data_IF_604265986738
#
_entry.id   IF_604265986738
#
_cell.length_a   1.000
_cell.length_b   1.000
_cell.length_c   1.000
_cell.angle_alpha   90.00
_cell.angle_beta   90.00
_cell.angle_gamma   90.00
#
_symmetry.space_group_name_H-M   'P 1'
#
loop_
_entity.id
_entity.type
_entity.pdbx_description
1 polymer ?
#
# COMPACT_ATOMS: atom_id res chain seq x y z
N UNK A 1 19.24 3.37 9.06
CA UNK A 1 18.18 3.49 7.60
C UNK A 1 18.87 4.97 7.01
N UNK A 2 18.08 5.10 5.95
CA UNK A 2 18.09 6.41 5.18
C UNK A 2 16.98 7.52 6.17
N UNK A 3 16.03 6.77 6.35
CA UNK A 3 15.06 7.68 7.49
C UNK A 3 15.84 8.31 9.07
N UNK A 4 16.85 7.52 9.24
CA UNK A 4 17.40 8.00 10.11
C UNK A 4 18.73 9.16 9.96
N UNK A 5 18.68 9.51 8.32
CA UNK A 5 19.52 10.05 7.79
C UNK A 5 18.62 11.26 6.85
N UNK A 6 17.11 11.33 7.59
CA UNK A 6 16.50 12.24 7.29
C UNK A 6 15.64 12.39 5.97
N UNK A 7 15.75 11.29 5.75
CA UNK A 7 14.65 10.71 3.96
C UNK A 7 13.42 11.08 5.04
N UNK A 8 12.38 11.51 3.64
CA UNK A 8 11.45 12.18 4.36
C UNK A 8 9.93 10.37 3.68
N UNK A 9 10.00 10.27 5.01
CA UNK A 9 8.98 8.79 4.74
C UNK A 9 7.94 8.60 4.03
N UNK A 10 7.36 10.09 3.78
CA UNK A 10 6.39 10.13 2.73
C UNK A 10 6.65 11.13 0.96
N UNK A 11 7.92 10.56 0.78
CA UNK A 11 8.42 11.36 -0.49
C UNK A 11 7.79 10.74 -1.73
N UNK A 12 7.13 11.63 -1.69
CA UNK A 12 6.29 11.54 -3.20
C UNK A 12 7.20 11.77 -4.41
N UNK A 13 6.87 10.14 -5.12
CA UNK A 13 7.28 10.08 -6.60
C UNK A 13 7.91 8.99 -7.51
N UNK A 14 8.25 8.90 -8.46
CA UNK A 14 8.52 7.69 -9.26
C UNK A 14 7.07 7.29 -9.75
N UNK A 15 7.43 6.17 -10.11
CA UNK A 15 5.89 5.35 -11.03
C UNK A 15 5.14 4.48 -9.49
N UNK A 16 6.07 4.44 -8.56
CA UNK A 16 5.50 3.59 -7.57
C UNK A 16 4.61 4.69 -6.51
N UNK A 17 4.38 6.30 -6.72
CA UNK A 17 4.34 7.30 -5.93
C UNK A 17 4.76 7.37 -4.51
N UNK A 18 4.98 6.51 -3.61
CA UNK A 18 5.76 6.88 -2.27
C UNK A 18 6.34 5.16 -1.83
N UNK A 19 7.23 5.16 -0.68
CA UNK A 19 7.50 4.10 -0.29
C UNK A 19 6.81 2.98 -0.13
N UNK A 20 5.93 3.96 0.70
CA UNK A 20 4.96 2.96 1.94
C UNK A 20 3.84 2.06 0.56
N UNK A 21 3.84 2.63 -0.76
CA UNK A 21 3.24 1.85 -2.09
C UNK A 21 3.95 0.94 -2.72
N UNK A 22 5.29 1.43 -2.87
CA UNK A 22 6.23 0.45 -3.39
C UNK A 22 6.83 -0.61 -2.61
N UNK A 23 6.77 -0.95 -1.05
CA UNK A 23 6.85 -1.84 -0.26
C UNK A 23 5.84 -2.80 -0.26
N UNK A 24 4.02 -2.06 -0.31
CA UNK A 24 3.26 -2.93 -0.55
C UNK A 24 2.98 -3.84 -1.56
N UNK A 25 3.46 -2.84 -2.65
CA UNK A 25 3.06 -3.54 -4.59
C UNK A 25 3.98 -4.89 -4.57
N UNK A 26 5.26 -5.02 -3.24
CA UNK A 26 6.44 -6.03 -3.14
C UNK A 26 5.96 -7.10 -2.32
N UNK A 27 5.26 -7.18 -1.67
CA UNK A 27 4.81 -7.97 -0.26
C UNK A 27 6.09 -7.65 0.66
N UNK A 28 6.67 -6.60 0.92
CA UNK A 28 7.39 -6.43 2.07
C UNK A 28 7.41 -6.04 3.16
N UNK A 29 6.67 -7.28 3.87
CA UNK A 29 6.03 -7.01 5.33
C UNK A 29 6.66 -6.03 6.12
N UNK A 30 7.64 -6.80 6.62
CA UNK A 30 9.24 -5.85 7.31
C UNK A 30 9.38 -4.24 7.11
N UNK A 31 9.33 -4.21 5.90
CA UNK A 31 9.66 -2.64 5.18
C UNK A 31 7.74 -2.08 5.64
N UNK A 32 6.81 -2.62 5.13
CA UNK A 32 5.77 -1.94 5.26
C UNK A 32 5.42 -1.33 6.91
N UNK A 33 5.84 -2.41 7.74
CA UNK A 33 5.46 -2.25 9.13
C UNK A 33 6.40 -1.22 9.83
N UNK A 34 7.64 -1.28 9.28
CA UNK A 34 8.85 -0.03 9.53
C UNK A 34 8.40 1.14 9.07
N UNK A 35 7.88 1.37 8.06
CA UNK A 35 7.18 2.88 7.29
C UNK A 35 6.42 2.90 8.53
N UNK A 36 5.23 2.47 8.46
CA UNK A 36 4.07 2.78 9.36
C UNK A 36 4.67 2.87 10.74
N UNK A 37 5.28 2.47 11.13
CA UNK A 37 6.02 2.82 12.60
C UNK A 37 6.78 3.99 12.75
N UNK A 38 7.58 4.40 11.27
CA UNK A 38 7.91 5.76 11.07
C UNK A 38 6.73 7.09 10.51
N UNK A 39 5.88 6.41 10.41
CA UNK A 39 4.80 7.79 10.45
C UNK A 39 4.65 7.98 8.77
N UNK A 40 4.49 6.91 7.96
CA UNK A 40 4.44 6.90 6.88
C UNK A 40 2.54 7.07 6.86
N UNK A 41 2.04 7.83 5.99
CA UNK A 41 0.64 7.99 5.76
C UNK A 41 -0.02 7.05 4.90
N UNK A 42 -0.58 5.94 5.48
CA UNK A 42 -1.55 4.31 5.24
C UNK A 42 -1.95 5.02 4.12
N UNK A 43 -2.53 6.28 3.87
CA UNK A 43 -3.55 6.66 3.00
C UNK A 43 -3.65 7.89 2.40
N UNK A 44 -1.79 8.00 1.76
CA UNK A 44 -1.19 8.93 0.74
C UNK A 44 -1.68 8.02 -0.52
N UNK A 45 -2.27 8.81 -0.83
CA UNK A 45 -2.66 8.86 -2.67
C UNK A 45 -1.56 8.65 -3.68
N UNK A 46 -1.32 8.16 -4.97
CA UNK A 46 -0.62 8.63 -5.95
C UNK A 46 -0.26 7.64 -6.60
N UNK A 47 1.10 7.55 -7.71
CA UNK A 47 1.13 6.07 -8.19
C UNK A 47 0.22 5.72 -9.04
N UNK A 48 0.84 4.12 -9.61
CA UNK A 48 0.09 3.55 -10.34
C UNK A 48 -1.48 3.35 -9.53
N UNK A 49 -1.30 2.51 -8.39
CA UNK A 49 -1.92 1.81 -8.06
C UNK A 49 -3.36 2.87 -6.93
N UNK A 50 -3.23 4.08 -6.93
CA UNK A 50 -3.69 4.69 -6.44
C UNK A 50 -3.07 4.86 -4.46
N UNK A 51 -2.98 3.76 -3.75
CA UNK A 51 -2.84 4.09 -2.87
C UNK A 51 -1.65 2.35 -2.40
N UNK A 52 -1.54 2.22 -1.07
CA UNK A 52 -0.57 1.42 -0.51
C UNK A 52 -1.78 0.19 -0.29
N UNK A 53 -2.94 -0.03 0.39
CA UNK A 53 -3.91 -1.05 0.04
C UNK A 53 -4.04 -1.44 -1.23
N UNK A 54 -4.64 -0.95 -2.39
CA UNK A 54 -4.88 -1.11 -3.46
C UNK A 54 -3.64 -1.47 -4.20
N UNK A 55 -2.36 -1.11 -3.98
CA UNK A 55 -1.36 -2.11 -4.41
C UNK A 55 -0.78 -3.15 -3.63
N UNK A 56 -0.93 -3.95 -2.39
CA UNK A 56 -0.93 -4.76 -1.89
C UNK A 56 -2.24 -5.73 -2.32
N UNK A 57 -3.17 -5.31 -2.65
CA UNK A 57 -4.33 -6.68 -3.07
C UNK A 57 -4.26 -6.43 -4.48
N UNK A 58 -3.40 -5.66 -5.40
CA UNK A 58 -3.60 -6.16 -6.75
C UNK A 58 -2.49 -7.05 -6.92
N UNK A 59 -1.83 -7.29 -5.91
CA UNK A 59 -0.45 -8.56 -5.96
C UNK A 59 -0.69 -9.57 -4.93
N UNK A 60 -2.29 -9.66 -3.94
CA UNK A 60 -2.55 -10.85 -2.99
C UNK A 60 -1.53 -10.82 -2.02
N UNK A 61 -1.10 -9.80 -1.38
CA UNK A 61 -0.12 -9.82 -0.40
C UNK A 61 -0.80 -9.30 0.92
N UNK A 62 -1.90 -9.95 1.24
CA UNK A 62 -2.85 -10.42 2.28
C UNK A 62 -2.19 -9.94 3.93
N UNK A 63 -0.74 -10.47 4.26
CA UNK A 63 -0.10 -9.81 5.36
C UNK A 63 0.45 -8.35 5.39
N UNK A 64 0.22 -7.80 4.15
CA UNK A 64 0.16 -6.48 3.90
C UNK A 64 -1.01 -5.65 4.22
N UNK A 65 -1.91 -6.33 3.45
CA UNK A 65 -3.41 -6.00 3.29
C UNK A 65 -3.83 -5.63 4.79
N UNK A 66 -3.44 -6.78 5.84
CA UNK A 66 -4.46 -6.75 7.09
C UNK A 66 -3.28 -5.67 7.55
N UNK A 67 -2.37 -5.01 7.85
CA UNK A 67 -1.12 -4.67 8.31
C UNK A 67 -2.03 -3.13 7.94
N UNK A 68 -2.09 -3.06 6.72
CA UNK A 68 -2.73 -1.98 5.99
C UNK A 68 -3.82 -1.15 7.04
N UNK A 69 -4.67 -1.96 6.96
CA UNK A 69 -6.42 -2.36 7.84
C UNK A 69 -5.92 -1.79 9.42
N UNK A 70 -5.18 -2.42 9.64
CA UNK A 70 -5.01 -2.45 11.43
C UNK A 70 -4.59 -0.99 11.33
N UNK A 71 -3.65 -0.10 10.55
CA UNK A 71 -3.25 1.08 10.91
C UNK A 71 -3.99 1.82 10.32
N UNK A 72 -5.23 1.67 9.98
CA UNK A 72 -6.63 2.45 9.46
C UNK A 72 -7.01 2.99 7.80
N UNK A 73 -5.91 1.66 6.79
CA UNK A 73 -6.40 2.49 5.53
C UNK A 73 -8.07 2.58 5.03
N UNK A 74 -8.06 3.18 4.45
CA UNK A 74 -9.44 3.51 3.60
C UNK A 74 -9.68 2.42 2.64
N UNK A 75 -10.36 1.59 2.88
CA UNK A 75 -11.09 1.12 2.25
C UNK A 75 -12.00 1.45 1.18
N UNK A 76 -12.29 2.54 1.20
CA UNK A 76 -13.34 3.16 -0.01
C UNK A 76 -12.35 3.90 -0.62
N UNK A 77 -11.02 4.20 -0.34
CA UNK A 77 -10.41 4.94 -1.56
C UNK A 77 -10.52 4.74 -2.82
N UNK A 78 -10.43 5.65 -3.72
CA UNK A 78 -10.30 5.39 -4.96
C UNK A 78 -9.55 6.18 -6.11
N UNK A 79 -8.97 4.76 -6.49
CA UNK A 79 -7.44 5.93 -7.61
C UNK A 79 -7.05 4.50 -7.93
N UNK A 80 -5.87 5.47 -9.34
CA UNK A 80 -4.94 4.44 -9.97
C UNK A 80 -5.76 3.27 -10.90
N UNK A 81 -5.45 2.43 -11.53
CA UNK A 81 -5.82 1.72 -12.50
C UNK A 81 -6.62 0.99 -12.21
N UNK A 82 -7.06 0.59 -11.11
CA UNK A 82 -7.66 -0.50 -10.94
C UNK A 82 -9.03 0.14 -9.82
N UNK A 83 -9.51 0.86 -9.74
CA UNK A 83 -10.84 1.56 -8.63
C UNK A 83 -10.03 1.37 -7.28
N UNK A 84 -10.89 0.80 -6.79
CA UNK A 84 -10.84 0.50 -5.18
C UNK A 84 -9.93 -0.62 -5.02
N UNK A 85 -9.52 -1.28 -3.65
CA UNK A 85 -8.66 -2.13 -3.32
C UNK A 85 -9.11 -3.76 -3.65
N UNK A 86 -10.75 -3.58 -3.27
CA UNK A 86 -11.42 -4.84 -3.32
C UNK A 86 -10.96 -4.98 -5.19
N UNK A 87 -11.79 -3.89 -6.07
CA UNK A 87 -11.57 -3.60 -7.10
C UNK A 87 -10.46 -4.52 -7.80
N UNK A 88 -9.03 -3.87 -7.70
CA UNK A 88 -8.31 -4.39 -7.83
C UNK A 88 -7.48 -5.85 -7.05
N UNK A 89 -8.40 -6.55 -6.62
CA UNK A 89 -8.16 -8.02 -5.76
C UNK A 89 -8.87 -8.81 -6.74
N UNK A 90 -9.85 -8.30 -7.30
CA UNK A 90 -11.34 -9.24 -8.38
C UNK A 90 -10.27 -9.09 -9.61
N UNK A 91 -9.56 -8.18 -10.41
CA UNK A 91 -9.31 -8.23 -11.78
C UNK A 91 -8.46 -9.04 -11.55
N UNK A 92 -7.43 -9.21 -10.43
CA UNK A 92 -5.85 -9.77 -10.47
C UNK A 92 -6.43 -11.47 -9.72
N UNK A 93 -7.20 -12.07 -9.94
CA UNK A 93 -7.71 -13.62 -9.21
C UNK A 93 -6.99 -13.79 -7.77
N UNK A 94 -6.61 -12.18 -7.09
CA UNK A 94 -6.55 -12.21 -5.50
C UNK A 94 -8.09 -12.43 -4.25
N UNK A 95 -8.49 -13.83 -4.51
CA UNK A 95 -9.79 -13.74 -4.12
C UNK A 95 -9.59 -13.64 -2.44
N UNK A 96 -8.91 -14.25 -1.87
CA UNK A 96 -8.39 -14.26 -0.22
C UNK A 96 -8.05 -12.66 0.03
N UNK A 97 -7.74 -11.70 -0.70
CA UNK A 97 -7.71 -10.08 -0.37
C UNK A 97 -9.31 -9.80 -0.47
N UNK A 98 -9.72 -10.27 -1.74
CA UNK A 98 -11.17 -9.59 -1.67
C UNK A 98 -12.39 -9.88 -0.51
N UNK A 99 -11.95 -11.08 -0.02
CA UNK A 99 -12.91 -11.54 1.49
C UNK A 99 -12.19 -11.11 2.64
N UNK A 100 -11.41 -10.71 2.61
CA UNK A 100 -10.88 -9.71 3.80
C UNK A 100 -11.78 -8.48 4.40
#
# INVERSE_FOLDING_TARGET
MLLDKGAVVNAQGGSYGNPLQAASERGHDQLVQMLLDKGADVNAQGGRYGNALQAASSRGHDQVVRMLLDKGADVKAQGGDYGNALQAASLTDHDQVAAS
#
